data_IF_557699675161
#
_entry.id   IF_557699675161
#
_cell.length_a   1.000
_cell.length_b   1.000
_cell.length_c   1.000
_cell.angle_alpha   90.00
_cell.angle_beta   90.00
_cell.angle_gamma   90.00
#
_symmetry.space_group_name_H-M   'P 1'
#
loop_
_entity.id
_entity.type
_entity.pdbx_description
1 polymer ?
#
# COMPACT_ATOMS: atom_id res chain seq x y z
N UNK A 1 20.99 50.84 -27.11
CA UNK A 1 21.63 51.13 -25.97
C UNK A 1 22.03 50.33 -25.13
N UNK A 2 22.73 49.30 -25.35
CA UNK A 2 23.19 48.58 -24.81
C UNK A 2 24.62 48.47 -23.64
N UNK A 3 25.27 48.45 -22.44
CA UNK A 3 26.01 48.44 -21.64
C UNK A 3 26.51 47.49 -21.52
N UNK A 4 28.04 47.11 -22.39
CA UNK A 4 28.91 46.41 -21.99
C UNK A 4 29.76 46.97 -19.97
N UNK A 5 29.50 45.98 -19.04
CA UNK A 5 30.14 46.31 -17.86
C UNK A 5 31.34 44.91 -17.81
N UNK A 6 32.15 44.44 -18.05
CA UNK A 6 33.31 43.74 -18.01
C UNK A 6 33.96 44.37 -16.25
N UNK A 7 33.98 43.35 -15.11
CA UNK A 7 35.01 43.68 -14.73
C UNK A 7 35.65 42.42 -13.74
N UNK A 8 36.79 41.51 -13.76
CA UNK A 8 37.59 41.11 -13.69
C UNK A 8 37.49 40.71 -11.74
N UNK A 9 37.37 39.77 -11.76
CA UNK A 9 37.75 39.07 -10.34
C UNK A 9 38.68 37.98 -10.05
N UNK A 10 40.30 38.16 -9.69
CA UNK A 10 40.99 37.25 -9.38
C UNK A 10 40.65 36.17 -8.33
N UNK A 11 40.73 35.31 -8.17
CA UNK A 11 40.88 34.27 -7.13
C UNK A 11 42.30 34.24 -6.49
N UNK A 12 42.10 34.35 -4.65
CA UNK A 12 43.41 34.30 -4.13
C UNK A 12 44.17 32.64 -4.03
N UNK A 13 45.52 33.06 -4.34
CA UNK A 13 46.08 31.51 -3.89
C UNK A 13 46.26 31.17 -3.17
N UNK A 14 46.19 29.92 -2.62
CA UNK A 14 46.24 29.40 -1.52
C UNK A 14 47.27 28.47 -1.42
N UNK A 15 48.10 28.28 -1.01
CA UNK A 15 49.44 27.64 -1.04
C UNK A 15 48.71 26.16 0.21
N UNK A 16 48.11 25.08 -0.27
CA UNK A 16 47.84 23.88 0.88
C UNK A 16 49.38 23.16 1.03
N UNK A 17 50.11 23.03 2.32
CA UNK A 17 51.19 22.45 2.60
C UNK A 17 50.42 20.75 3.04
N UNK A 18 51.07 19.81 1.93
CA UNK A 18 50.85 18.37 1.81
C UNK A 18 51.72 18.33 3.18
N UNK A 19 50.87 18.10 4.46
CA UNK A 19 51.69 17.48 5.69
C UNK A 19 50.93 15.79 5.85
N UNK A 20 51.91 15.42 5.06
CA UNK A 20 51.44 13.47 4.73
C UNK A 20 51.60 13.01 6.36
N UNK A 21 51.01 12.83 7.11
CA UNK A 21 50.26 11.73 8.10
C UNK A 21 49.99 10.11 7.81
N UNK A 22 50.67 9.78 8.39
CA UNK A 22 50.17 8.18 7.52
C UNK A 22 48.90 7.43 8.43
N UNK A 23 48.13 6.94 7.13
CA UNK A 23 46.86 7.17 6.93
C UNK A 23 47.22 5.31 8.42
N UNK A 24 46.84 5.50 9.41
CA UNK A 24 46.54 4.53 10.73
C UNK A 24 45.41 3.82 9.79
N UNK A 25 45.55 2.60 9.30
CA UNK A 25 43.92 2.11 8.86
C UNK A 25 43.54 0.97 10.39
N UNK A 26 42.17 2.31 10.13
CA UNK A 26 41.43 2.10 11.91
C UNK A 26 41.36 -0.04 11.73
N UNK A 27 41.98 -1.12 12.03
CA UNK A 27 41.84 -2.45 11.98
C UNK A 27 40.35 -2.50 13.31
N UNK A 28 39.86 -1.78 13.88
CA UNK A 28 38.68 -2.10 14.62
C UNK A 28 37.56 -2.01 13.71
N UNK A 29 37.28 -1.47 12.66
CA UNK A 29 35.93 -1.30 11.96
C UNK A 29 35.93 -2.79 11.44
N UNK A 30 36.64 -3.03 10.98
CA UNK A 30 36.58 -4.79 10.42
C UNK A 30 36.12 -5.92 10.63
N UNK A 31 36.43 -5.77 12.77
CA UNK A 31 36.17 -6.89 13.25
C UNK A 31 34.81 -6.62 13.45
N UNK A 32 34.38 -5.36 13.97
CA UNK A 32 32.92 -4.68 14.27
C UNK A 32 32.13 -5.36 13.59
N UNK A 33 32.65 -5.18 11.70
CA UNK A 33 31.94 -5.69 10.89
C UNK A 33 31.37 -7.03 11.02
N UNK A 34 32.43 -7.73 11.27
CA UNK A 34 31.90 -9.74 11.05
C UNK A 34 31.83 -10.32 11.80
N UNK A 35 31.45 -9.32 12.98
CA UNK A 35 30.72 -9.74 14.35
C UNK A 35 28.99 -9.40 13.99
N UNK A 36 28.99 -8.24 13.78
CA UNK A 36 27.73 -7.78 12.94
C UNK A 36 26.92 -8.68 12.12
N UNK A 37 27.65 -9.01 11.28
CA UNK A 37 27.37 -9.74 9.88
C UNK A 37 26.94 -11.33 10.44
N UNK A 38 27.40 -11.87 11.55
CA UNK A 38 27.50 -12.91 12.26
C UNK A 38 25.87 -12.96 13.17
N UNK A 39 25.66 -11.81 13.87
CA UNK A 39 24.47 -11.90 14.53
C UNK A 39 23.67 -11.38 13.38
N UNK A 40 23.45 -10.78 12.43
CA UNK A 40 22.41 -10.57 11.36
C UNK A 40 22.41 -12.02 10.76
N UNK A 41 23.18 -12.72 10.59
CA UNK A 41 22.60 -14.04 9.86
C UNK A 41 21.99 -14.76 11.14
N UNK A 42 22.66 -15.09 12.67
CA UNK A 42 21.57 -15.94 12.84
C UNK A 42 20.44 -15.64 13.59
N UNK A 43 20.32 -14.11 13.76
CA UNK A 43 19.31 -13.09 14.15
C UNK A 43 18.34 -13.55 12.63
N UNK A 44 18.63 -13.52 11.64
CA UNK A 44 18.20 -14.00 10.20
C UNK A 44 17.36 -15.40 10.59
N UNK A 45 18.24 -16.37 11.19
CA UNK A 45 17.82 -17.46 11.13
C UNK A 45 17.01 -17.55 12.09
N UNK A 46 16.76 -17.27 12.79
CA UNK A 46 15.73 -17.31 14.36
C UNK A 46 14.48 -16.61 13.68
N UNK A 47 14.80 -15.67 13.27
CA UNK A 47 13.47 -14.86 12.34
C UNK A 47 12.61 -15.90 11.00
N UNK A 48 13.58 -16.59 10.40
CA UNK A 48 13.48 -17.61 9.52
C UNK A 48 12.37 -18.72 10.05
N UNK A 49 13.06 -19.42 11.37
CA UNK A 49 12.04 -19.98 12.02
C UNK A 49 10.78 -19.95 12.74
N UNK A 50 10.77 -18.77 13.23
CA UNK A 50 9.56 -17.80 13.75
C UNK A 50 8.56 -17.53 12.95
N UNK A 51 8.82 -17.20 11.63
CA UNK A 51 7.93 -16.87 10.28
C UNK A 51 7.46 -17.89 9.70
N UNK A 52 8.00 -19.49 9.74
CA UNK A 52 7.99 -20.18 8.80
C UNK A 52 7.00 -21.51 9.77
N UNK A 53 7.83 -21.75 11.26
CA UNK A 53 8.07 -23.15 11.90
C UNK A 53 6.47 -23.53 12.18
N UNK A 54 5.21 -23.82 12.13
CA UNK A 54 4.55 -24.38 12.52
C UNK A 54 4.01 -24.60 13.93
N UNK A 55 4.52 -24.59 14.65
CA UNK A 55 4.57 -25.56 16.12
C UNK A 55 4.57 -23.98 16.94
N UNK A 56 4.67 -22.98 16.60
CA UNK A 56 5.32 -22.12 17.84
C UNK A 56 3.63 -21.24 18.11
N UNK A 57 3.44 -21.51 19.54
CA UNK A 57 2.66 -20.69 19.75
C UNK A 57 2.89 -19.00 20.00
N UNK A 58 1.89 -18.53 19.57
CA UNK A 58 1.62 -16.59 19.56
C UNK A 58 2.56 -16.45 20.91
N UNK A 59 2.08 -16.63 22.00
CA UNK A 59 2.73 -16.19 23.37
C UNK A 59 4.22 -16.58 23.35
N UNK A 60 4.74 -17.38 22.38
CA UNK A 60 6.41 -17.98 22.75
C UNK A 60 7.00 -17.18 21.26
N UNK A 61 6.26 -16.82 20.49
CA UNK A 61 6.72 -16.06 19.76
C UNK A 61 7.62 -14.44 19.67
N UNK A 62 6.69 -13.64 20.35
CA UNK A 62 6.79 -12.62 20.70
C UNK A 62 8.39 -12.18 21.36
N UNK A 63 8.40 -12.84 23.23
CA UNK A 63 9.69 -12.67 23.42
C UNK A 63 11.03 -12.89 22.55
N UNK A 64 10.53 -14.14 21.80
CA UNK A 64 11.51 -14.39 20.63
C UNK A 64 12.05 -13.22 19.49
N UNK A 65 11.15 -12.58 19.33
CA UNK A 65 11.22 -11.22 18.31
C UNK A 65 11.95 -10.27 19.48
N UNK A 66 11.72 -10.16 20.36
CA UNK A 66 12.44 -9.41 21.16
C UNK A 66 13.58 -9.18 21.64
N UNK A 67 14.37 -10.29 22.02
CA UNK A 67 15.37 -11.55 21.77
C UNK A 67 16.16 -10.78 20.31
N UNK A 68 15.66 -11.37 19.37
CA UNK A 68 16.49 -11.00 18.02
C UNK A 68 16.79 -9.41 17.94
N UNK A 69 15.32 -8.38 18.40
CA UNK A 69 15.47 -6.97 18.77
C UNK A 69 17.02 -6.31 18.96
N UNK A 70 16.72 -7.06 20.88
CA UNK A 70 17.94 -6.80 21.42
C UNK A 70 19.26 -7.32 21.29
N UNK A 71 19.31 -8.83 20.44
CA UNK A 71 20.36 -8.79 19.99
C UNK A 71 21.25 -8.02 18.99
N UNK A 72 20.09 -7.24 17.98
CA UNK A 72 21.29 -6.12 17.22
C UNK A 72 21.52 -5.03 17.54
N UNK A 73 21.28 -4.36 18.85
CA UNK A 73 21.31 -3.47 19.06
C UNK A 73 20.11 -2.27 19.20
N UNK A 74 19.98 -1.09 19.22
CA UNK A 74 18.97 -0.69 19.50
C UNK A 74 18.53 0.19 17.82
N UNK A 75 17.52 -0.06 17.76
CA UNK A 75 16.51 0.62 16.63
C UNK A 75 17.10 -0.23 15.12
N UNK A 76 18.10 0.35 14.73
CA UNK A 76 18.51 0.68 13.14
C UNK A 76 18.81 -0.33 12.23
N UNK A 77 19.14 -1.70 12.15
CA UNK A 77 19.47 -2.71 12.34
C UNK A 77 18.43 -3.92 11.77
N UNK A 78 17.68 -4.32 13.03
CA UNK A 78 16.57 -5.01 13.47
C UNK A 78 15.19 -4.67 11.77
N UNK A 79 14.66 -3.67 11.97
CA UNK A 79 13.83 -3.48 10.80
C UNK A 79 14.56 -3.66 9.28
N UNK A 80 15.90 -3.05 9.10
CA UNK A 80 16.46 -3.91 8.00
C UNK A 80 16.47 -5.15 7.17
N UNK A 81 16.39 -5.91 8.33
CA UNK A 81 16.55 -7.25 8.55
C UNK A 81 15.06 -7.54 7.85
N UNK A 82 14.13 -7.20 8.60
CA UNK A 82 12.83 -7.69 8.36
C UNK A 82 12.39 -7.11 6.98
N UNK A 83 12.87 -5.66 6.68
CA UNK A 83 12.37 -5.07 4.99
C UNK A 83 12.76 -5.69 3.67
N UNK A 84 14.35 -6.61 4.78
CA UNK A 84 14.85 -7.26 3.14
C UNK A 84 14.21 -8.76 2.51
N UNK A 85 14.43 -9.02 1.06
CA UNK A 85 14.13 -9.60 0.45
C UNK A 85 15.28 -10.95 0.94
N UNK A 86 14.59 -11.49 2.35
CA UNK A 86 15.60 -12.35 2.89
C UNK A 86 15.23 -13.83 3.09
N UNK A 87 14.10 -14.30 2.86
CA UNK A 87 13.54 -15.15 2.97
C UNK A 87 12.37 -15.87 1.63
N UNK A 88 12.95 -16.59 0.88
CA UNK A 88 12.66 -17.37 -0.55
C UNK A 88 12.55 -16.19 -1.29
N UNK A 89 12.87 -15.12 -1.67
CA UNK A 89 12.61 -13.77 -2.38
C UNK A 89 12.01 -13.23 -1.70
N UNK A 90 11.45 -12.99 -1.00
CA UNK A 90 10.28 -12.33 0.06
C UNK A 90 10.86 -11.52 1.45
N UNK A 91 10.27 -10.72 1.99
CA UNK A 91 10.18 -10.26 3.09
C UNK A 91 10.01 -11.25 4.58
N UNK A 92 10.34 -10.71 6.14
CA UNK A 92 9.92 -11.57 6.90
C UNK A 92 8.22 -11.30 6.80
N UNK A 93 7.96 -10.00 6.99
CA UNK A 93 6.34 -9.78 6.80
C UNK A 93 5.46 -9.89 5.85
N UNK A 94 6.03 -10.80 4.77
CA UNK A 94 5.31 -11.20 4.14
C UNK A 94 4.95 -12.54 4.18
N UNK A 95 5.84 -13.28 4.91
CA UNK A 95 5.63 -15.19 5.27
C UNK A 95 4.51 -14.74 6.46
N UNK A 96 4.74 -13.92 7.79
CA UNK A 96 3.80 -13.54 8.49
C UNK A 96 2.41 -13.80 8.37
N UNK A 97 1.89 -12.57 6.91
CA UNK A 97 0.64 -12.42 6.63
C UNK A 97 0.46 -13.89 5.83
N UNK A 98 1.21 -14.50 4.68
CA UNK A 98 1.06 -16.09 4.01
C UNK A 98 0.93 -17.01 5.36
N UNK A 99 1.25 -17.49 6.15
CA UNK A 99 1.07 -17.82 7.07
C UNK A 99 0.18 -17.89 8.39
N UNK A 100 -0.68 -16.65 8.44
CA UNK A 100 -1.63 -16.40 9.11
C UNK A 100 -1.43 -16.11 10.32
N UNK A 101 -0.11 -15.16 10.37
CA UNK A 101 0.39 -15.20 11.58
C UNK A 101 0.40 -13.42 12.55
N UNK A 102 -0.96 -13.45 12.26
CA UNK A 102 -0.85 -11.72 12.55
C UNK A 102 -0.45 -11.73 13.71
N UNK A 103 -0.74 -11.77 15.22
CA UNK A 103 -0.04 -11.49 16.35
C UNK A 103 1.62 -11.33 15.86
N UNK A 104 2.51 -12.18 15.70
CA UNK A 104 3.75 -11.79 15.28
C UNK A 104 3.90 -10.63 14.55
N UNK A 105 2.60 -10.51 13.21
CA UNK A 105 3.10 -9.39 12.07
C UNK A 105 2.54 -7.84 13.12
N UNK A 106 1.58 -7.87 13.71
CA UNK A 106 1.52 -6.70 14.96
C UNK A 106 2.70 -6.45 15.65
N UNK A 107 3.74 -7.42 16.31
CA UNK A 107 4.76 -7.55 16.81
C UNK A 107 5.72 -6.78 16.07
N UNK A 108 5.94 -7.05 14.64
CA UNK A 108 7.14 -6.78 13.71
C UNK A 108 6.42 -5.29 13.16
N UNK A 109 5.26 -5.16 13.01
CA UNK A 109 5.02 -3.79 12.21
C UNK A 109 4.89 -2.86 13.29
N UNK A 110 5.23 -2.62 14.36
CA UNK A 110 5.67 -1.81 15.40
C UNK A 110 6.82 -1.27 14.87
N UNK A 111 8.19 -2.17 14.92
CA UNK A 111 9.47 -1.98 14.62
C UNK A 111 9.72 -1.20 12.95
N UNK A 112 8.66 -1.21 12.36
CA UNK A 112 9.01 -1.40 10.82
C UNK A 112 8.40 -0.39 9.82
N UNK A 113 6.66 0.14 11.02
CA UNK A 113 5.97 0.95 10.02
C UNK A 113 6.33 2.22 9.51
N UNK A 114 7.03 2.91 10.27
CA UNK A 114 7.72 3.97 9.44
C UNK A 114 8.87 4.20 8.60
N UNK A 115 9.01 3.10 7.93
CA UNK A 115 10.33 2.39 6.65
C UNK A 115 9.85 1.79 5.82
N UNK A 116 8.15 1.17 5.58
CA UNK A 116 7.83 0.85 4.51
C UNK A 116 8.17 0.93 2.76
N UNK A 117 9.43 0.67 2.63
CA UNK A 117 9.86 1.09 1.17
C UNK A 117 8.76 0.73 0.27
N UNK A 118 8.82 1.06 -0.85
CA UNK A 118 8.16 0.45 -2.04
C UNK A 118 7.85 -1.15 -2.06
N UNK A 119 9.26 -1.38 -2.19
CA UNK A 119 9.36 -3.01 -2.48
C UNK A 119 9.15 -4.00 -1.10
N UNK A 120 8.68 -3.22 0.64
CA UNK A 120 8.12 -3.64 1.05
C UNK A 120 7.10 -3.83 1.02
N UNK A 121 5.96 -3.12 0.76
CA UNK A 121 5.10 -2.08 0.45
C UNK A 121 4.12 -3.22 -0.87
N UNK A 122 5.16 -3.49 -1.99
CA UNK A 122 4.61 -4.56 -3.30
C UNK A 122 4.72 -6.21 -2.46
N UNK A 123 5.45 -6.17 -1.82
CA UNK A 123 5.62 -7.48 -0.74
C UNK A 123 4.14 -7.93 -0.56
N UNK A 124 3.94 -7.10 0.68
CA UNK A 124 2.68 -6.88 1.50
C UNK A 124 1.40 -7.20 0.38
N UNK A 125 1.35 -6.22 -0.41
CA UNK A 125 0.00 -6.42 -1.39
C UNK A 125 0.07 -7.69 -1.99
N UNK A 126 1.35 -8.52 -2.42
CA UNK A 126 1.03 -9.81 -2.84
C UNK A 126 0.69 -10.82 -1.55
N UNK A 127 1.28 -10.48 -0.75
CA UNK A 127 0.98 -11.24 0.66
C UNK A 127 -0.66 -11.23 0.81
N UNK A 128 -1.51 -10.17 0.93
CA UNK A 128 -2.60 -9.95 0.99
C UNK A 128 -3.30 -10.23 -0.24
N UNK A 129 -2.92 -10.15 -1.50
CA UNK A 129 -3.53 -10.73 -2.51
C UNK A 129 -3.85 -12.19 -2.11
N UNK A 130 -2.31 -13.20 -2.47
CA UNK A 130 -2.31 -14.84 -2.14
C UNK A 130 -3.36 -14.95 -1.23
N UNK A 131 -3.25 -14.43 0.09
CA UNK A 131 -4.26 -14.92 0.71
C UNK A 131 -5.74 -14.42 1.11
N UNK A 132 -5.76 -13.64 0.01
CA UNK A 132 -7.06 -13.01 -0.04
C UNK A 132 -7.64 -12.52 0.73
N UNK A 133 -6.77 -11.44 1.98
CA UNK A 133 -7.31 -11.05 2.71
C UNK A 133 -7.35 -9.40 2.64
N UNK A 134 -8.29 -9.11 2.79
CA UNK A 134 -8.68 -7.38 2.53
C UNK A 134 -8.47 -6.84 3.83
N UNK A 135 -8.89 -7.31 4.94
CA UNK A 135 -8.47 -6.35 6.31
C UNK A 135 -7.30 -6.25 6.27
N UNK A 136 -6.37 -6.60 6.34
CA UNK A 136 -4.76 -6.78 6.31
C UNK A 136 -4.38 -5.52 5.44
N UNK A 137 -4.74 -5.87 4.08
CA UNK A 137 -4.67 -4.26 2.99
C UNK A 137 -5.33 -3.52 3.62
N UNK A 138 -6.37 -3.23 4.17
CA UNK A 138 -7.20 -1.96 4.41
C UNK A 138 -6.61 -1.48 5.34
N UNK A 139 -6.21 -2.38 6.63
CA UNK A 139 -5.60 -2.00 7.83
C UNK A 139 -3.58 -1.18 7.77
N UNK A 140 -3.46 -1.66 6.85
CA UNK A 140 -1.91 -1.37 6.14
C UNK A 140 -1.48 -0.08 4.95
N UNK A 141 -2.97 0.02 4.98
CA UNK A 141 -3.44 1.46 4.02
C UNK A 141 -2.58 0.63 2.46
N UNK A 142 -2.42 -0.14 2.32
CA UNK A 142 -1.86 -0.82 0.98
C UNK A 142 -2.04 -0.43 -0.61
N UNK A 143 -3.31 0.08 -0.58
CA UNK A 143 -4.02 0.78 -1.71
C UNK A 143 -3.00 2.04 -2.44
N UNK A 144 -3.82 2.31 -3.64
CA UNK A 144 -3.12 3.53 -4.39
C UNK A 144 -3.95 4.71 -3.12
N UNK A 145 -2.99 5.54 -2.75
CA UNK A 145 -3.87 6.75 -1.52
C UNK A 145 -3.17 8.10 -1.89
N UNK A 146 -1.84 8.31 -2.98
CA UNK A 146 -1.17 9.55 -2.68
C UNK A 146 -1.86 10.68 -2.77
N UNK A 147 -3.02 10.71 -3.80
CA UNK A 147 -3.52 11.99 -4.04
C UNK A 147 -4.89 12.24 -2.97
N UNK A 148 -5.74 11.60 -3.39
CA UNK A 148 -6.99 11.49 -2.46
C UNK A 148 -6.60 12.03 -0.69
N UNK A 149 -6.04 11.50 -0.17
CA UNK A 149 -5.61 11.63 0.92
C UNK A 149 -5.58 13.10 1.13
N UNK A 150 -5.34 14.02 0.18
CA UNK A 150 -4.96 14.97 -0.05
C UNK A 150 -6.17 15.80 -0.15
N UNK A 151 -6.72 15.66 -1.14
CA UNK A 151 -8.72 16.29 -1.34
C UNK A 151 -9.68 16.02 0.01
N UNK A 152 -8.99 14.69 0.35
CA UNK A 152 -9.71 14.37 1.94
C UNK A 152 -9.75 15.27 3.33
N UNK A 153 -8.31 15.38 3.32
CA UNK A 153 -7.98 16.12 4.65
C UNK A 153 -8.40 17.44 4.37
N UNK A 154 -8.59 18.51 2.89
CA UNK A 154 -8.88 19.40 2.84
C UNK A 154 -10.94 19.76 3.00
N UNK A 155 -11.14 18.61 2.28
CA UNK A 155 -12.45 18.51 2.60
C UNK A 155 -13.25 18.15 3.84
N UNK A 156 -12.44 18.01 4.40
CA UNK A 156 -13.09 16.87 5.86
C UNK A 156 -13.50 15.81 5.75
N UNK A 157 -13.57 14.97 4.83
CA UNK A 157 -13.95 13.75 4.38
C UNK A 157 -13.78 12.38 5.23
N UNK A 158 -14.41 11.98 5.83
CA UNK A 158 -14.16 10.32 6.45
C UNK A 158 -13.67 9.39 5.78
N UNK A 159 -13.24 8.92 6.28
CA UNK A 159 -12.58 7.57 5.63
C UNK A 159 -13.36 6.74 4.86
N UNK A 160 -13.17 6.37 3.36
CA UNK A 160 -14.14 5.27 3.02
C UNK A 160 -14.02 4.09 3.20
N UNK A 161 -15.22 3.34 3.97
CA UNK A 161 -15.08 1.68 3.82
C UNK A 161 -15.02 0.99 2.41
N UNK A 162 -14.57 0.29 2.92
CA UNK A 162 -14.54 -0.98 1.85
C UNK A 162 -14.78 -2.58 2.85
N UNK A 163 -15.59 -3.04 2.20
CA UNK A 163 -16.12 -4.22 2.91
C UNK A 163 -16.00 -5.12 2.14
N UNK A 164 -15.25 -6.43 2.11
CA UNK A 164 -15.90 -7.52 1.03
C UNK A 164 -15.60 -8.88 1.93
N UNK A 165 -17.15 -9.99 1.25
CA UNK A 165 -17.52 -10.37 2.11
C UNK A 165 -17.45 -11.84 1.18
N UNK A 166 -16.84 -12.60 1.21
CA UNK A 166 -17.01 -14.19 0.36
C UNK A 166 -18.25 -14.78 0.87
N UNK A 167 -18.82 -14.85 -0.45
CA UNK A 167 -20.00 -15.79 -0.23
C UNK A 167 -20.19 -17.14 -0.50
N UNK A 168 -18.85 -17.40 -1.39
CA UNK A 168 -18.65 -18.71 -1.82
C UNK A 168 -17.15 -19.23 -2.58
N UNK A 169 -16.38 -19.78 -1.67
CA UNK A 169 -14.68 -19.67 -1.73
C UNK A 169 -14.72 -20.69 -2.63
N UNK A 170 -15.47 -21.84 -3.06
CA UNK A 170 -15.08 -22.92 -3.82
C UNK A 170 -15.72 -22.52 -5.55
N UNK A 171 -16.20 -21.07 -5.62
CA UNK A 171 -17.17 -20.78 -6.89
C UNK A 171 -16.42 -19.03 -7.06
N UNK A 172 -15.89 -19.09 -6.08
CA UNK A 172 -14.48 -17.63 -6.04
C UNK A 172 -15.47 -16.39 -5.99
N UNK A 173 -16.97 -16.36 -5.17
CA UNK A 173 -17.94 -15.51 -5.41
C UNK A 173 -17.35 -14.55 -4.13
N UNK A 174 -17.47 -12.98 -4.80
CA UNK A 174 -17.30 -12.35 -3.44
C UNK A 174 -18.47 -10.88 -4.20
N UNK A 175 -19.27 -10.45 -2.49
CA UNK A 175 -19.76 -9.40 -2.39
C UNK A 175 -18.50 -7.79 -2.27
N UNK A 176 -18.94 -6.80 -2.72
CA UNK A 176 -17.98 -5.70 -1.95
C UNK A 176 -19.04 -4.58 -1.91
N UNK A 177 -18.56 -4.10 -0.82
CA UNK A 177 -19.52 -2.75 0.06
C UNK A 177 -18.98 -2.10 -0.02
N UNK A 178 -19.15 -0.92 -1.20
CA UNK A 178 -18.22 0.49 -0.98
C UNK A 178 -18.75 1.70 -0.11
N UNK A 179 -18.29 2.51 0.60
CA UNK A 179 -18.81 3.66 0.87
C UNK A 179 -18.15 4.62 1.12
N UNK A 180 -18.28 5.38 0.21
CA UNK A 180 -17.36 6.48 -0.20
C UNK A 180 -17.91 7.72 0.26
N UNK A 181 -17.50 8.71 1.38
CA UNK A 181 -18.17 9.74 2.03
C UNK A 181 -17.59 11.00 1.42
N UNK A 182 -18.62 11.95 0.94
CA UNK A 182 -18.79 13.38 0.13
C UNK A 182 -18.55 12.81 -1.72
N UNK A 183 -19.25 11.79 -1.95
CA UNK A 183 -18.63 11.16 -3.18
C UNK A 183 -18.91 12.57 -4.17
N UNK A 184 -20.07 12.48 -4.29
CA UNK A 184 -20.15 13.68 -5.49
C UNK A 184 -19.39 14.95 -5.34
N UNK A 185 -19.03 15.52 -4.05
CA UNK A 185 -18.25 16.64 -3.60
C UNK A 185 -16.87 16.46 -3.75
N UNK A 186 -16.48 15.32 -3.93
CA UNK A 186 -15.14 14.74 -3.86
C UNK A 186 -14.67 14.39 -5.60
N UNK A 187 -15.60 13.87 -6.37
CA UNK A 187 -15.82 13.65 -7.03
C UNK A 187 -15.46 15.59 -8.45
N UNK A 188 -17.13 16.07 -8.10
CA UNK A 188 -16.29 17.63 -8.58
C UNK A 188 -15.02 18.10 -8.37
N UNK A 189 -14.36 18.21 -7.10
CA UNK A 189 -13.73 18.42 -6.39
C UNK A 189 -12.14 18.50 -7.20
N UNK A 190 -12.17 17.07 -7.68
CA UNK A 190 -11.20 16.25 -8.68
C UNK A 190 -11.29 16.47 -9.91
N UNK A 191 -12.49 17.12 -10.70
CA UNK A 191 -12.97 16.99 -11.80
C UNK A 191 -12.35 18.68 -12.19
N UNK A 192 -12.25 19.57 -11.13
CA UNK A 192 -11.66 20.99 -11.37
C UNK A 192 -10.06 21.05 -11.58
N UNK A 193 -9.47 20.36 -11.57
CA UNK A 193 -8.04 20.36 -11.33
C UNK A 193 -7.15 20.17 -12.60
N UNK A 194 -6.87 21.43 -12.89
CA UNK A 194 -5.89 21.07 -14.17
C UNK A 194 -5.46 20.44 -14.99
N UNK A 195 -5.13 19.14 -14.37
CA UNK A 195 -4.44 18.07 -14.20
C UNK A 195 -4.93 16.74 -15.25
N UNK A 196 -6.63 17.43 -15.16
CA UNK A 196 -7.65 16.36 -15.83
C UNK A 196 -7.91 14.60 -15.80
N UNK A 197 -7.08 14.70 -14.68
CA UNK A 197 -7.13 13.10 -14.21
C UNK A 197 -7.07 12.86 -12.72
N UNK A 198 -7.77 13.68 -11.87
CA UNK A 198 -7.59 13.33 -10.79
C UNK A 198 -9.11 12.35 -10.30
N UNK A 199 -8.78 10.94 -10.43
CA UNK A 199 -9.57 9.91 -9.96
C UNK A 199 -9.80 9.35 -8.57
N UNK A 200 -11.46 9.18 -8.42
CA UNK A 200 -11.24 8.63 -7.23
C UNK A 200 -11.05 7.16 -7.44
N UNK A 201 -9.93 6.43 -7.01
CA UNK A 201 -9.23 5.20 -7.57
C UNK A 201 -9.67 4.13 -6.50
N UNK A 202 -10.55 3.08 -6.12
CA UNK A 202 -10.45 2.35 -4.79
C UNK A 202 -10.11 1.26 -4.87
N UNK A 203 -9.21 0.50 -4.05
CA UNK A 203 -8.79 -0.92 -4.37
C UNK A 203 -9.04 -1.48 -3.13
N UNK A 204 -9.36 -2.91 -3.71
CA UNK A 204 -9.33 -4.03 -2.52
C UNK A 204 -9.12 -5.18 -3.33
N UNK A 205 -9.26 -6.47 -2.20
CA UNK A 205 -8.25 -7.93 -2.55
C UNK A 205 -9.82 -8.84 -2.34
N UNK A 206 -10.15 -9.60 -3.02
CA UNK A 206 -10.98 -10.37 -3.28
C UNK A 206 -10.52 -11.74 -4.21
N UNK A 207 -10.98 -12.90 -3.85
CA UNK A 207 -11.01 -14.15 -4.48
C UNK A 207 -9.29 -14.30 -4.97
N UNK A 208 -8.20 -13.77 -4.22
CA UNK A 208 -7.43 -14.28 -4.76
C UNK A 208 -5.95 -12.40 -5.66
N UNK A 209 -7.28 -12.15 -6.11
CA UNK A 209 -6.95 -10.78 -6.76
C UNK A 209 -6.76 -9.31 -6.17
N UNK A 210 -6.06 -8.14 -6.32
CA UNK A 210 -6.11 -6.54 -6.13
C UNK A 210 -6.86 -5.86 -7.18
N UNK A 211 -8.34 -6.17 -7.31
CA UNK A 211 -9.16 -4.89 -7.92
C UNK A 211 -8.86 -3.75 -7.74
N UNK A 212 -9.57 -3.01 -8.81
CA UNK A 212 -9.53 -1.26 -8.30
C UNK A 212 -10.84 -0.77 -9.38
N UNK A 213 -11.36 0.03 -8.42
CA UNK A 213 -12.71 0.61 -8.86
C UNK A 213 -12.33 1.85 -9.12
N UNK A 214 -12.69 2.74 -10.25
CA UNK A 214 -12.06 3.96 -10.77
C UNK A 214 -13.22 5.06 -11.23
N UNK A 215 -13.63 5.63 -10.85
CA UNK A 215 -14.27 6.57 -10.71
C UNK A 215 -13.97 7.83 -11.11
N UNK A 216 -14.86 8.43 -12.18
CA UNK A 216 -14.08 10.11 -12.74
C UNK A 216 -15.42 10.37 -13.11
N UNK A 217 -15.66 12.06 -13.60
CA UNK A 217 -16.36 12.85 -14.12
C UNK A 217 -15.72 13.12 -15.90
N UNK A 218 -16.40 12.25 -17.24
CA UNK A 218 -15.64 13.14 -18.10
C UNK A 218 -15.99 14.84 -18.57
N UNK A 219 -15.12 15.31 -18.73
CA UNK A 219 -14.53 16.73 -18.90
C UNK A 219 -15.86 17.39 -20.15
N UNK A 220 -16.63 16.78 -20.36
CA UNK A 220 -17.89 17.45 -21.63
C UNK A 220 -18.99 16.66 -20.94
N UNK A 221 -19.59 16.10 -19.64
CA UNK A 221 -20.44 15.46 -19.09
C UNK A 221 -20.89 15.99 -18.38
N UNK A 222 -21.45 17.11 -17.89
CA UNK A 222 -21.86 17.65 -16.59
C UNK A 222 -22.86 16.68 -16.25
N UNK A 223 -23.30 16.42 -14.95
CA UNK A 223 -23.96 15.33 -14.65
C UNK A 223 -23.68 13.96 -14.23
N UNK A 224 -23.01 13.29 -15.21
CA UNK A 224 -22.78 11.73 -15.70
C UNK A 224 -20.49 11.56 -15.03
N UNK A 225 -21.10 10.57 -14.63
CA UNK A 225 -20.28 9.87 -14.29
C UNK A 225 -19.95 8.59 -14.28
N UNK A 226 -18.29 8.15 -14.48
CA UNK A 226 -17.75 7.13 -15.01
C UNK A 226 -17.16 5.65 -13.81
N UNK A 227 -17.69 4.83 -13.96
CA UNK A 227 -16.73 3.83 -13.08
C UNK A 227 -16.36 2.93 -13.95
N UNK A 228 -15.35 2.95 -13.80
CA UNK A 228 -14.16 1.42 -14.28
C UNK A 228 -14.42 0.28 -13.74
N UNK A 229 -13.50 -0.57 -13.77
CA UNK A 229 -13.41 -2.24 -12.88
C UNK A 229 -12.04 -2.71 -13.64
N UNK A 230 -11.28 -2.70 -12.82
CA UNK A 230 -10.11 -3.95 -13.22
C UNK A 230 -9.36 -4.78 -12.13
N UNK A 231 -8.07 -4.92 -12.95
CA UNK A 231 -7.39 -5.59 -12.19
C UNK A 231 -5.93 -5.27 -12.24
N UNK A 232 -5.02 -5.25 -10.69
CA UNK A 232 -3.80 -4.69 -10.90
C UNK A 232 -2.99 -5.35 -11.87
N UNK A 233 -1.87 -5.19 -11.82
CA UNK A 233 -0.88 -6.14 -13.06
C UNK A 233 -0.34 -7.38 -12.34
N UNK A 234 -0.42 -7.82 -11.23
CA UNK A 234 0.22 -8.45 -10.35
C UNK A 234 -0.63 -9.66 -10.52
N UNK A 235 -2.02 -9.24 -10.71
CA UNK A 235 -3.50 -10.01 -10.71
C UNK A 235 -3.65 -10.65 -11.74
N UNK A 236 -3.26 -10.87 -13.06
CA UNK A 236 -3.41 -11.35 -14.51
C UNK A 236 -2.56 -12.38 -14.57
N UNK A 237 -3.30 -13.46 -15.41
CA UNK A 237 -5.03 -13.62 -15.90
C UNK A 237 -5.63 -14.25 -14.83
N UNK A 238 -6.93 -13.02 -14.68
CA UNK A 238 -7.83 -13.81 -14.06
C UNK A 238 -8.87 -14.50 -15.46
N UNK A 239 -9.23 -15.59 -14.88
CA UNK A 239 -10.74 -16.17 -15.52
C UNK A 239 -11.91 -14.73 -15.97
N UNK A 240 -12.73 -15.11 -16.53
CA UNK A 240 -13.38 -14.62 -16.63
C UNK A 240 -14.97 -14.10 -15.59
N UNK A 241 -14.82 -12.49 -15.30
CA UNK A 241 -15.65 -12.22 -14.34
C UNK A 241 -17.24 -11.90 -15.25
N UNK A 242 -17.92 -12.80 -14.15
CA UNK A 242 -18.71 -12.55 -14.07
C UNK A 242 -19.86 -11.80 -13.19
N UNK A 243 -19.85 -10.20 -12.85
CA UNK A 243 -19.93 -9.80 -11.75
C UNK A 243 -21.29 -8.79 -11.83
N UNK A 244 -21.89 -8.24 -11.22
CA UNK A 244 -23.02 -6.93 -11.07
C UNK A 244 -22.62 -6.10 -10.02
N UNK A 245 -22.73 -4.52 -10.83
CA UNK A 245 -22.54 -3.73 -9.80
C UNK A 245 -23.53 -2.84 -9.62
N UNK A 246 -23.74 -3.29 -8.17
CA UNK A 246 -25.12 -2.20 -7.92
C UNK A 246 -24.62 -1.03 -6.96
N UNK A 247 -25.50 -0.04 -7.47
CA UNK A 247 -24.73 1.10 -6.80
C UNK A 247 -26.07 1.51 -6.04
N UNK A 248 -26.39 2.01 -4.55
CA UNK A 248 -27.24 2.45 -3.79
C UNK A 248 -27.31 3.78 -3.09
N UNK A 249 -27.52 4.86 -4.02
CA UNK A 249 -27.77 6.08 -3.55
C UNK A 249 -28.26 6.18 -1.83
N UNK A 250 -27.69 6.13 -0.40
CA UNK A 250 -27.95 6.00 0.37
C UNK A 250 -28.31 8.34 0.87
N UNK A 251 -29.50 8.27 0.13
CA UNK A 251 -30.50 9.74 0.70
C UNK A 251 -30.87 9.38 2.16
N UNK A 252 -29.70 10.32 3.05
CA UNK A 252 -29.90 10.03 4.29
C UNK A 252 -31.16 10.99 4.74
N UNK A 253 -32.00 11.23 3.61
CA UNK A 253 -33.37 11.48 4.43
C UNK A 253 -34.27 11.19 5.49
N UNK A 254 -33.25 10.80 7.08
CA UNK A 254 -34.20 10.42 7.75
C UNK A 254 -35.72 9.89 8.17
N UNK A 255 -36.56 9.41 7.00
CA UNK A 255 -38.32 9.48 7.27
C UNK A 255 -39.04 9.05 6.17
N UNK A 256 -38.09 9.00 4.79
CA UNK A 256 -38.55 8.09 3.59
C UNK A 256 -38.97 6.34 4.09
N UNK A 257 -39.96 5.79 3.95
CA UNK A 257 -39.91 4.67 4.23
C UNK A 257 -39.79 3.29 3.15
N UNK A 258 -39.39 4.53 1.92
CA UNK A 258 -39.17 3.46 0.62
C UNK A 258 -38.13 3.87 0.50
N UNK A 259 -36.84 2.96 0.24
CA UNK A 259 -35.30 2.71 0.11
C UNK A 259 -35.39 2.58 -1.06
N UNK A 260 -34.44 3.67 -1.12
CA UNK A 260 -34.26 3.83 -2.82
C UNK A 260 -33.72 3.13 -3.72
N UNK A 261 -34.56 2.88 -5.02
CA UNK A 261 -34.23 1.82 -5.53
C UNK A 261 -32.75 1.79 -5.93
N UNK A 262 -32.29 0.36 -5.87
CA UNK A 262 -30.40 0.08 -6.45
C UNK A 262 -30.54 0.25 -7.92
N UNK A 263 -29.63 0.71 -8.60
CA UNK A 263 -28.84 1.01 -10.10
C UNK A 263 -28.25 -0.41 -9.91
N UNK A 264 -28.58 -1.53 -10.86
CA UNK A 264 -27.82 -2.70 -11.07
C UNK A 264 -27.28 -3.05 -11.77
N UNK A 265 -26.36 -2.85 -12.40
CA UNK A 265 -25.56 -2.90 -13.78
C UNK A 265 -24.61 -4.32 -13.89
N UNK A 266 -25.22 -5.29 -14.65
CA UNK A 266 -24.16 -6.63 -15.19
C UNK A 266 -22.80 -6.12 -15.99
N UNK A 267 -21.78 -6.70 -15.19
CA UNK A 267 -20.53 -6.79 -15.70
C UNK A 267 -19.96 -7.98 -15.83
N UNK A 268 -19.74 -8.09 -17.75
CA UNK A 268 -19.07 -8.90 -17.94
C UNK A 268 -17.32 -8.52 -18.61
N UNK A 269 -16.64 -8.81 -17.70
CA UNK A 269 -15.47 -8.86 -17.82
C UNK A 269 -14.16 -9.35 -19.18
N UNK A 270 -14.92 -9.35 -20.45
CA UNK A 270 -14.28 -10.05 -21.63
C UNK A 270 -13.07 -9.17 -21.98
N UNK A 271 -12.76 -8.25 -21.72
CA UNK A 271 -11.86 -7.98 -21.54
C UNK A 271 -11.12 -6.30 -20.37
N UNK A 272 -9.95 -6.39 -20.12
CA UNK A 272 -9.43 -5.92 -18.88
C UNK A 272 -9.73 -4.44 -18.32
N UNK A 273 -10.91 -4.08 -19.13
CA UNK A 273 -11.83 -2.54 -18.80
C UNK A 273 -13.27 -2.74 -19.17
N UNK A 274 -13.95 -2.46 -17.78
CA UNK A 274 -15.10 -1.96 -18.23
C UNK A 274 -15.63 -1.20 -17.79
N UNK A 275 -16.44 -0.32 -18.60
CA UNK A 275 -17.13 1.64 -18.50
C UNK A 275 -18.52 1.23 -18.19
N UNK A 276 -19.06 1.65 -17.10
CA UNK A 276 -20.36 1.91 -16.77
C UNK A 276 -20.75 3.35 -17.23
N UNK A 277 -21.73 4.09 -17.82
CA UNK A 277 -21.96 5.44 -17.53
C UNK A 277 -23.34 5.58 -17.07
N UNK A 278 -23.66 6.02 -15.81
CA UNK A 278 -24.77 6.60 -14.84
C UNK A 278 -25.16 8.30 -14.77
N UNK A 279 -26.11 8.20 -15.13
CA UNK A 279 -26.67 10.02 -14.91
C UNK A 279 -27.36 9.97 -13.33
N UNK A 280 -26.25 10.54 -12.54
CA UNK A 280 -26.92 10.83 -10.94
C UNK A 280 -27.92 11.91 -11.21
N UNK A 281 -29.27 12.18 -11.29
CA UNK A 281 -30.38 13.12 -11.33
C UNK A 281 -30.51 12.97 -10.00
N UNK A 282 -29.39 14.28 -8.70
CA UNK A 282 -29.82 14.38 -7.68
C UNK A 282 -30.21 15.86 -7.36
#
# INVERSE_FOLDING_TARGET
MATLVDDSSTPPSYATIFSANPIQCDQSSVFSSRRMKKKCTAVLSRIRDIVLGHDLTPECMLPNILVCAAALGPGAEFFKILLKRNIKGHTALYWVIVNNRLQVFWALHEFTYSYYSPVCKDDLRNACMITSNHAIFSQLALGIRSEDMRFRRFLGCPSDQIQVHTCDESANQFNVVLRIGMFQKRLRATATSDRGDIQLIHEFVAGGHIWWLHFHMPEFAEGLWRVDIGLCWRSHPAACLNAVLVIEAHNRKSGSATPPEALKIPLSLADTKFVALTSGNV
#
